data_IF_393273095530
#
_entry.id   IF_393273095530
#
_cell.length_a   1.000
_cell.length_b   1.000
_cell.length_c   1.000
_cell.angle_alpha   90.00
_cell.angle_beta   90.00
_cell.angle_gamma   90.00
#
_symmetry.space_group_name_H-M   'P 1'
#
loop_
_entity.id
_entity.type
_entity.pdbx_description
1 polymer ?
#
# COMPACT_ATOMS: atom_id res chain seq x y z
N UNK A 1 25.88 26.07 18.86
CA UNK A 1 25.50 25.66 17.50
C UNK A 1 24.29 26.62 17.35
N UNK A 2 24.23 27.52 16.33
CA UNK A 2 23.68 28.57 15.57
C UNK A 2 22.15 28.27 15.61
N UNK A 3 21.49 29.64 16.32
CA UNK A 3 20.54 29.13 16.15
C UNK A 3 19.60 28.91 14.93
N UNK A 4 19.81 29.19 13.91
CA UNK A 4 19.61 28.98 12.49
C UNK A 4 19.47 27.81 12.16
N UNK A 5 20.88 26.90 12.26
CA UNK A 5 20.91 25.57 12.06
C UNK A 5 20.51 24.81 13.02
N UNK A 6 19.61 25.02 14.07
CA UNK A 6 18.03 24.40 15.12
C UNK A 6 17.18 24.34 14.02
N UNK A 7 17.09 25.95 13.51
CA UNK A 7 15.90 25.96 12.59
C UNK A 7 15.67 25.26 10.99
N UNK A 8 17.06 25.34 10.62
CA UNK A 8 16.75 24.36 9.49
C UNK A 8 16.58 22.75 9.62
N UNK A 9 17.17 22.62 11.00
CA UNK A 9 16.81 20.94 11.40
C UNK A 9 15.33 20.97 11.64
N UNK A 10 14.55 21.29 12.43
CA UNK A 10 13.64 21.32 12.98
C UNK A 10 12.63 21.57 11.38
N UNK A 11 12.99 22.43 10.22
CA UNK A 11 12.17 22.50 9.33
C UNK A 11 12.45 21.00 8.50
N UNK A 12 13.91 20.20 8.53
CA UNK A 12 14.02 19.42 7.51
C UNK A 12 13.30 18.21 8.40
N UNK A 13 12.95 18.09 9.46
CA UNK A 13 12.31 17.22 10.09
C UNK A 13 10.95 17.12 9.87
N UNK A 14 10.58 18.16 9.84
CA UNK A 14 8.99 18.52 9.45
C UNK A 14 8.88 18.18 8.29
N UNK A 15 9.30 18.74 6.61
CA UNK A 15 9.19 18.24 5.91
C UNK A 15 9.27 16.75 5.66
N UNK A 16 10.21 15.82 6.35
CA UNK A 16 10.31 14.66 6.78
C UNK A 16 9.14 13.51 7.08
N UNK A 17 8.27 14.79 8.09
CA UNK A 17 7.12 13.76 8.78
C UNK A 17 5.71 14.08 7.64
N UNK A 18 5.76 15.47 6.96
CA UNK A 18 4.75 15.36 6.02
C UNK A 18 4.79 14.74 4.78
N UNK A 19 5.63 14.18 4.26
CA UNK A 19 5.75 12.95 2.81
C UNK A 19 5.24 11.86 3.52
N UNK A 20 5.61 11.33 4.86
CA UNK A 20 4.90 10.33 5.33
C UNK A 20 3.65 10.18 5.88
N UNK A 21 3.06 11.25 5.74
CA UNK A 21 1.59 11.25 6.32
C UNK A 21 0.53 10.57 6.05
N UNK A 22 0.72 10.46 4.37
CA UNK A 22 -0.46 9.33 4.09
C UNK A 22 -0.22 8.41 3.97
N UNK A 23 1.07 7.45 4.39
CA UNK A 23 1.54 6.17 4.66
C UNK A 23 1.56 5.56 6.19
N UNK A 24 1.66 6.93 7.15
CA UNK A 24 1.64 6.52 8.18
C UNK A 24 0.52 5.87 9.01
N UNK A 25 -0.49 6.37 8.64
CA UNK A 25 -2.03 5.75 9.24
C UNK A 25 -2.08 4.49 8.86
N UNK A 26 -1.41 3.78 7.80
CA UNK A 26 -1.81 2.45 7.58
C UNK A 26 -0.50 1.45 8.08
N UNK A 27 -0.45 1.26 9.72
CA UNK A 27 -0.16 0.57 10.28
C UNK A 27 1.26 -0.63 9.55
N UNK A 28 1.95 0.80 9.17
CA UNK A 28 3.32 -0.09 8.72
C UNK A 28 2.81 -1.04 7.45
N UNK A 29 1.78 -1.11 6.74
CA UNK A 29 1.98 -2.18 5.41
C UNK A 29 3.03 -1.27 3.66
N UNK A 30 2.65 0.17 3.56
CA UNK A 30 3.74 0.63 3.09
C UNK A 30 5.00 0.39 3.48
N UNK A 31 5.39 0.70 4.39
CA UNK A 31 6.77 0.15 5.10
C UNK A 31 7.23 -1.10 4.62
N UNK A 32 6.88 -2.32 5.29
CA UNK A 32 6.68 -3.12 5.16
C UNK A 32 6.55 -4.01 3.55
N UNK A 33 6.13 -3.56 2.69
CA UNK A 33 6.04 -3.55 1.43
C UNK A 33 7.18 -3.04 0.85
N UNK A 34 7.79 -1.79 1.04
CA UNK A 34 9.49 -1.25 1.03
C UNK A 34 10.23 -1.57 1.36
N UNK A 35 10.11 -2.10 2.21
CA UNK A 35 11.29 -3.02 3.12
C UNK A 35 11.88 -4.57 2.24
N UNK A 36 10.23 -5.30 1.74
CA UNK A 36 10.38 -6.63 1.12
C UNK A 36 10.83 -6.45 0.29
N UNK A 37 10.49 -5.39 -0.91
CA UNK A 37 10.94 -4.75 -2.22
C UNK A 37 12.68 -4.64 -2.40
N UNK A 38 13.06 -4.13 -0.86
CA UNK A 38 14.24 -3.67 -1.00
C UNK A 38 15.57 -5.28 -0.70
N UNK A 39 14.39 -5.81 -0.03
CA UNK A 39 15.11 -7.24 0.06
C UNK A 39 15.31 -8.23 -1.06
N UNK A 40 14.20 -8.10 -1.94
CA UNK A 40 14.08 -8.62 -3.00
C UNK A 40 15.43 -8.13 -3.93
N UNK A 41 16.08 -7.35 -4.11
CA UNK A 41 16.63 -6.50 -4.78
C UNK A 41 17.86 -6.60 -4.31
N UNK A 42 17.90 -6.63 -3.10
CA UNK A 42 19.59 -6.99 -2.56
C UNK A 42 20.16 -8.36 -1.95
N UNK A 43 18.77 -9.22 -1.65
CA UNK A 43 19.33 -10.34 -1.10
C UNK A 43 19.16 -11.63 -2.13
N UNK A 44 19.71 -12.75 -2.15
CA UNK A 44 19.48 -13.42 -3.51
C UNK A 44 18.05 -14.41 -2.83
N UNK A 45 16.98 -13.66 -2.37
CA UNK A 45 15.66 -14.36 -1.92
C UNK A 45 14.73 -14.36 -3.52
N UNK A 46 14.20 -14.88 -3.48
CA UNK A 46 13.34 -14.85 -4.88
C UNK A 46 11.75 -14.49 -4.50
N UNK A 47 11.20 -14.37 -3.37
CA UNK A 47 9.89 -14.73 -2.60
C UNK A 47 9.90 -14.03 -1.34
N UNK A 48 8.72 -13.12 -0.76
CA UNK A 48 9.02 -12.75 0.39
C UNK A 48 7.48 -12.88 0.64
N UNK A 49 6.96 -12.80 2.01
CA UNK A 49 5.22 -13.13 2.32
C UNK A 49 5.44 -11.58 3.36
N UNK A 50 4.27 -10.94 3.73
CA UNK A 50 3.52 -10.34 4.08
C UNK A 50 2.20 -10.60 4.90
N UNK A 51 2.69 -10.76 6.16
CA UNK A 51 0.96 -11.32 7.08
C UNK A 51 0.71 -10.64 7.79
N UNK A 52 -0.79 -9.53 7.92
CA UNK A 52 -1.41 -8.40 8.28
C UNK A 52 -2.28 -9.24 9.12
N UNK A 53 -2.47 -9.27 10.47
CA UNK A 53 -3.46 -10.03 11.15
C UNK A 53 -4.98 -8.82 10.62
N UNK A 54 -5.42 -9.52 10.38
CA UNK A 54 -7.17 -9.37 10.23
C UNK A 54 -8.05 -10.17 10.35
N UNK A 55 -9.49 -9.53 10.38
CA UNK A 55 -10.59 -10.32 10.38
C UNK A 55 -11.24 -10.40 9.25
N UNK A 56 -12.66 -11.27 9.22
CA UNK A 56 -13.39 -11.54 7.82
C UNK A 56 -14.05 -10.47 7.55
N UNK A 57 -14.09 -9.24 8.48
CA UNK A 57 -14.35 -8.18 7.54
C UNK A 57 -13.34 -7.16 6.83
N UNK A 58 -12.10 -7.43 7.10
CA UNK A 58 -11.25 -6.87 6.24
C UNK A 58 -10.74 -7.73 5.23
N UNK A 59 -10.80 -6.16 4.24
CA UNK A 59 -10.11 -6.89 2.92
C UNK A 59 -8.38 -6.05 2.29
N UNK A 60 -8.02 -6.34 1.47
CA UNK A 60 -6.72 -5.56 0.88
C UNK A 60 -7.39 -5.04 -0.62
N UNK A 61 -6.88 -4.32 -1.49
CA UNK A 61 -7.30 -3.92 -2.39
C UNK A 61 -6.00 -3.37 -3.11
N UNK A 62 -6.21 -3.59 -4.11
CA UNK A 62 -4.59 -3.13 -5.56
C UNK A 62 -5.64 -2.53 -6.26
N UNK A 63 -5.47 -1.06 -6.40
CA UNK A 63 -5.97 -0.67 -7.35
C UNK A 63 -5.17 0.30 -8.15
N UNK A 64 -5.31 0.58 -9.90
CA UNK A 64 -4.50 1.63 -10.34
C UNK A 64 -5.58 3.25 -10.71
N UNK A 65 -5.64 3.83 -11.39
CA UNK A 65 -6.22 4.96 -11.63
C UNK A 65 -7.33 4.90 -12.80
N UNK A 66 -7.59 3.37 -13.61
CA UNK A 66 -8.41 2.96 -13.89
C UNK A 66 -9.38 1.99 -13.71
N UNK A 67 -9.08 1.23 -12.70
CA UNK A 67 -9.74 0.70 -11.66
C UNK A 67 -11.36 0.98 -11.38
N UNK A 68 -12.43 0.29 -12.25
CA UNK A 68 -13.76 -0.03 -11.57
C UNK A 68 -13.85 -0.32 -10.08
N UNK A 69 -14.78 0.29 -9.57
CA UNK A 69 -15.01 -0.40 -8.10
C UNK A 69 -16.24 -0.75 -7.67
N UNK A 70 -17.36 -0.27 -8.93
CA UNK A 70 -18.54 -0.74 -9.04
C UNK A 70 -18.98 -1.84 -8.91
N UNK A 71 -18.22 -3.16 -9.20
CA UNK A 71 -17.97 -4.15 -8.74
C UNK A 71 -18.00 -4.98 -7.46
N UNK A 72 -17.35 -4.18 -6.83
CA UNK A 72 -16.93 -4.44 -5.30
C UNK A 72 -17.82 -4.38 -4.17
N UNK A 73 -18.25 -5.14 -3.91
CA UNK A 73 -19.35 -5.49 -2.34
C UNK A 73 -19.13 -4.71 -1.54
N UNK A 74 -18.96 -3.32 -1.66
CA UNK A 74 -19.13 -2.08 -0.65
C UNK A 74 -20.01 -0.82 -1.03
N UNK A 75 -19.87 -0.33 0.48
CA UNK A 75 -20.74 0.60 0.13
C UNK A 75 -20.59 2.05 -1.01
N UNK A 76 -21.32 2.56 -1.11
CA UNK A 76 -21.48 3.48 -2.67
C UNK A 76 -20.26 4.75 -2.32
N UNK A 77 -20.46 5.10 -0.83
CA UNK A 77 -19.47 5.93 -0.24
C UNK A 77 -18.33 5.48 -0.21
N UNK A 78 -17.93 4.46 0.03
CA UNK A 78 -16.37 3.96 0.02
C UNK A 78 -15.81 3.57 -1.12
N UNK A 79 -16.72 3.24 -2.25
CA UNK A 79 -16.26 3.28 -4.17
C UNK A 79 -16.11 4.44 -4.13
N UNK A 80 -16.93 5.44 -4.10
CA UNK A 80 -16.47 6.74 -4.55
C UNK A 80 -15.22 7.19 -3.92
N UNK A 81 -15.25 6.99 -2.43
CA UNK A 81 -13.54 7.01 -1.93
C UNK A 81 -12.49 6.87 -2.38
N UNK A 82 -12.79 4.91 -3.17
CA UNK A 82 -11.56 4.88 -3.93
C UNK A 82 -11.11 5.31 -4.92
N UNK A 83 -12.36 5.30 -5.42
CA UNK A 83 -12.94 6.21 -7.30
C UNK A 83 -11.22 7.52 -6.68
N UNK A 84 -11.70 8.62 -5.78
CA UNK A 84 -10.85 9.56 -5.76
C UNK A 84 -9.64 9.33 -5.75
N UNK A 85 -9.26 8.39 -4.74
CA UNK A 85 -8.04 8.37 -4.18
C UNK A 85 -6.64 7.40 -5.10
N UNK A 86 -7.90 6.60 -6.48
CA UNK A 86 -7.11 6.24 -7.68
C UNK A 86 -6.83 7.05 -8.28
N UNK A 87 -7.48 8.25 -8.49
CA UNK A 87 -7.09 9.27 -9.63
C UNK A 87 -6.39 10.66 -9.23
N UNK A 88 -5.94 10.43 -8.09
CA UNK A 88 -5.63 11.36 -7.10
C UNK A 88 -3.85 11.56 -7.58
N UNK A 89 -3.25 10.50 -7.90
CA UNK A 89 -1.43 10.35 -8.12
C UNK A 89 -1.71 9.90 -9.55
N UNK A 90 -1.99 9.38 -10.32
CA UNK A 90 -2.52 8.56 -11.53
C UNK A 90 -1.46 7.27 -11.39
N UNK A 91 -1.50 7.00 -10.13
CA UNK A 91 -0.37 5.99 -9.68
C UNK A 91 -1.00 4.56 -9.10
N UNK A 92 -0.02 3.58 -8.99
CA UNK A 92 -0.96 2.16 -8.16
C UNK A 92 -0.99 2.38 -6.81
N UNK A 93 -1.73 1.92 -6.35
CA UNK A 93 -2.29 1.92 -4.84
C UNK A 93 -2.71 0.71 -3.91
N UNK A 94 -2.78 0.92 -3.17
CA UNK A 94 -3.41 -0.16 -2.56
C UNK A 94 -4.33 0.67 -0.70
N UNK A 95 -5.14 -0.09 -0.96
CA UNK A 95 -6.24 0.58 0.05
C UNK A 95 -6.49 -0.72 1.21
N UNK A 96 -6.36 -0.37 2.61
CA UNK A 96 -7.05 -1.27 3.65
C UNK A 96 -8.31 -0.69 3.76
N UNK A 97 -9.03 -2.12 3.82
CA UNK A 97 -10.93 -1.82 4.36
C UNK A 97 -10.79 -2.74 5.32
N UNK A 98 -11.85 -1.98 6.30
CA UNK A 98 -11.91 -2.63 7.62
C UNK A 98 -13.45 -2.75 7.60
N UNK A 99 -14.53 -3.21 8.04
CA UNK A 99 -15.78 -3.04 8.12
C UNK A 99 -16.42 -2.13 6.99
N UNK A 100 -15.76 -2.26 6.03
CA UNK A 100 -16.39 -1.59 4.86
C UNK A 100 -16.21 -0.31 4.51
N UNK A 101 -15.30 0.55 5.20
CA UNK A 101 -14.68 1.65 5.37
C UNK A 101 -13.39 1.37 5.05
N UNK A 102 -12.45 2.34 4.22
CA UNK A 102 -11.30 2.81 4.23
C UNK A 102 -10.54 3.20 5.31
N UNK A 103 -9.45 1.87 6.39
CA UNK A 103 -8.98 2.20 7.20
C UNK A 103 -7.48 3.12 6.82
N UNK A 104 -7.11 2.82 5.51
CA UNK A 104 -5.93 3.93 5.28
C UNK A 104 -5.81 3.30 3.19
N UNK A 105 -4.94 4.03 2.71
CA UNK A 105 -4.09 3.63 1.39
C UNK A 105 -2.65 4.03 1.50
N UNK A 106 -2.14 3.38 0.51
CA UNK A 106 -0.82 4.33 0.19
C UNK A 106 -0.29 4.05 -1.22
N UNK A 107 0.29 4.13 -2.22
CA UNK A 107 0.86 4.31 -3.49
C UNK A 107 2.03 3.23 -3.66
N UNK A 108 1.94 2.24 -4.92
CA UNK A 108 2.71 1.75 -4.33
C UNK A 108 4.12 1.65 -5.68
N UNK A 109 5.10 1.67 -5.52
CA UNK A 109 6.27 1.50 -6.38
C UNK A 109 5.93 1.31 -7.52
N UNK A 110 6.10 1.97 -8.39
CA UNK A 110 6.08 1.70 -10.27
C UNK A 110 7.01 0.48 -10.69
N UNK A 111 7.78 -0.31 -9.83
CA UNK A 111 8.41 -1.25 -10.00
C UNK A 111 7.43 -2.64 -9.72
N UNK A 112 6.82 -2.82 -8.86
CA UNK A 112 5.89 -4.02 -8.47
C UNK A 112 4.96 -3.80 -9.33
N UNK A 113 4.42 -5.03 -9.90
CA UNK A 113 3.41 -5.22 -10.55
C UNK A 113 2.28 -6.22 -10.06
N UNK A 114 1.41 -5.68 -10.14
CA UNK A 114 -0.31 -7.04 -9.54
C UNK A 114 0.21 -8.33 -10.68
N UNK A 115 0.51 -9.21 -10.48
CA UNK A 115 -0.07 -11.01 -10.61
C UNK A 115 -0.84 -11.04 -11.36
N UNK A 116 -2.03 -10.48 -11.16
CA UNK A 116 -3.74 -10.67 -11.35
C UNK A 116 -4.31 -9.34 -12.21
N UNK A 117 -5.25 -9.48 -12.35
CA UNK A 117 -6.07 -8.36 -13.02
C UNK A 117 -6.59 -7.13 -12.00
N UNK A 118 -6.66 -6.11 -12.42
CA UNK A 118 -6.79 -4.86 -11.53
C UNK A 118 -8.17 -4.65 -11.09
N UNK A 119 -9.22 -4.23 -10.31
CA UNK A 119 -8.58 -4.89 -8.53
C UNK A 119 -8.63 -5.94 -8.50
N UNK A 120 -7.30 -5.95 -7.78
CA UNK A 120 -6.38 -7.50 -6.97
C UNK A 120 -7.08 -7.41 -5.78
N UNK A 121 -7.82 -8.07 -5.10
CA UNK A 121 -8.38 -8.09 -3.67
C UNK A 121 -8.26 -9.41 -3.15
N UNK A 122 -8.12 -9.22 -1.87
CA UNK A 122 -7.05 -10.31 -0.82
C UNK A 122 -7.88 -9.91 0.97
N UNK A 123 -8.24 -10.72 0.80
CA UNK A 123 -9.77 -11.11 1.90
C UNK A 123 -8.51 -11.70 3.05
N UNK A 124 -9.25 -11.22 4.32
CA UNK A 124 -8.37 -12.49 5.30
C UNK A 124 -8.52 -14.34 5.22
N UNK A 125 -7.73 -14.86 5.45
CA UNK A 125 -8.09 -16.28 5.79
C UNK A 125 -7.29 -16.86 7.31
N UNK A 126 -7.08 -18.00 8.31
CA UNK A 126 -6.93 -18.00 9.24
C UNK A 126 -6.31 -16.74 10.24
N UNK A 127 -7.54 -15.61 9.90
CA UNK A 127 -6.80 -14.42 10.73
C UNK A 127 -5.83 -13.93 10.72
N UNK A 128 -5.44 -13.91 9.20
CA UNK A 128 -4.60 -12.72 8.42
C UNK A 128 -4.75 -12.67 6.98
N UNK A 129 -4.35 -11.13 6.58
CA UNK A 129 -4.38 -11.43 4.74
C UNK A 129 -2.60 -11.38 4.66
N UNK A 130 -2.36 -12.38 3.53
CA UNK A 130 -1.47 -12.76 3.03
C UNK A 130 -0.96 -11.95 1.88
N UNK A 131 0.04 -11.43 1.85
CA UNK A 131 0.57 -10.43 0.39
C UNK A 131 2.01 -11.30 0.41
N UNK A 132 1.97 -11.96 -1.02
CA UNK A 132 3.17 -11.93 -1.66
C UNK A 132 3.99 -11.10 -2.42
N UNK A 133 5.13 -11.37 -2.53
CA UNK A 133 6.45 -10.59 -3.61
C UNK A 133 7.20 -11.51 -3.83
N UNK A 134 6.80 -11.47 -5.16
CA UNK A 134 8.17 -12.52 -6.30
C UNK A 134 8.79 -11.96 -7.35
N UNK A 135 10.53 -12.57 -7.25
CA UNK A 135 10.86 -11.87 -8.50
C UNK A 135 11.50 -12.54 -9.32
N UNK A 136 11.22 -11.98 -10.54
CA UNK A 136 11.54 -13.00 -11.47
C UNK A 136 12.65 -12.23 -12.21
N UNK A 137 12.59 -12.51 -14.06
CA UNK A 137 13.45 -11.70 -14.65
C UNK A 137 13.15 -11.10 -15.50
N UNK A 138 11.20 -10.50 -15.01
CA UNK A 138 10.41 -9.57 -15.45
C UNK A 138 10.30 -8.62 -14.36
N UNK A 139 10.35 -9.00 -13.18
CA UNK A 139 10.55 -7.38 -12.16
C UNK A 139 10.06 -8.48 -11.09
N UNK A 140 9.52 -7.59 -9.75
CA UNK A 140 8.88 -7.78 -8.54
C UNK A 140 7.27 -7.53 -9.00
N UNK A 141 6.42 -8.86 -8.80
CA UNK A 141 5.15 -9.25 -8.57
C UNK A 141 4.99 -9.25 -7.41
N UNK A 142 3.33 -9.12 -7.83
CA UNK A 142 2.50 -8.70 -6.01
C UNK A 142 1.43 -9.81 -6.34
N UNK A 143 1.15 -10.64 -5.42
CA UNK A 143 0.19 -11.98 -5.49
C UNK A 143 -1.07 -11.92 -4.01
#
# INVERSE_FOLDING_TARGET
>A
MNLLLKILFASITVVLLTSCHDCAKNSGLAASIQKNIEKLKTDKIAECEIKIPADSQSMVIFFNPYTHFDNIDLEKSTQERLKEISYAKEERGVAVIHGGKISGHCYMPQEVKPARSIPMILTAANGFISIKLKKDKEGIFLY
#
